data_IF_902757607875
#
_entry.id   IF_902757607875
#
_cell.length_a   1.000
_cell.length_b   1.000
_cell.length_c   1.000
_cell.angle_alpha   90.00
_cell.angle_beta   90.00
_cell.angle_gamma   90.00
#
_symmetry.space_group_name_H-M   'P 1'
#
loop_
_entity.id
_entity.type
_entity.pdbx_description
1 polymer ?
#
# COMPACT_ATOMS: atom_id res chain seq x y z
N UNK A 1 17.77 44.41 29.31
CA UNK A 1 16.24 43.48 28.12
C UNK A 1 16.84 42.42 27.54
N UNK A 2 16.56 41.22 27.84
CA UNK A 2 17.01 39.86 26.95
C UNK A 2 17.21 39.78 25.65
N UNK A 3 17.73 39.43 25.07
CA UNK A 3 17.83 39.88 23.60
C UNK A 3 17.23 38.36 23.21
N UNK A 4 16.35 38.13 22.72
CA UNK A 4 15.69 36.90 21.69
C UNK A 4 16.83 36.15 21.11
N UNK A 5 16.76 35.39 21.38
CA UNK A 5 17.64 34.35 20.62
C UNK A 5 16.53 33.25 19.65
N UNK A 6 16.33 33.75 18.58
CA UNK A 6 16.20 33.36 17.04
C UNK A 6 16.82 31.79 17.11
N UNK A 7 16.17 30.54 17.23
CA UNK A 7 17.11 29.05 17.18
C UNK A 7 16.26 28.69 15.80
N UNK A 8 17.72 29.10 15.09
CA UNK A 8 17.68 28.98 13.60
C UNK A 8 18.09 27.36 13.55
N UNK A 9 17.30 26.43 13.34
CA UNK A 9 17.76 24.85 13.20
C UNK A 9 18.13 24.93 12.03
N UNK A 10 19.34 24.25 12.21
CA UNK A 10 19.87 24.41 11.25
C UNK A 10 19.67 23.29 9.80
N UNK A 11 19.87 23.56 9.04
CA UNK A 11 19.03 22.69 7.79
C UNK A 11 19.34 20.70 7.59
N UNK A 12 20.58 20.61 8.44
CA UNK A 12 20.90 19.60 9.30
C UNK A 12 19.73 18.94 10.13
N UNK A 13 19.09 20.06 11.25
CA UNK A 13 18.33 19.57 12.15
C UNK A 13 16.67 19.39 11.51
N UNK A 14 16.74 20.19 10.26
CA UNK A 14 15.32 20.02 9.68
C UNK A 14 15.26 18.93 9.15
N UNK A 15 16.43 18.33 7.97
CA UNK A 15 16.18 17.10 7.72
C UNK A 15 15.85 15.56 8.42
N UNK A 16 16.61 15.91 9.34
CA UNK A 16 16.21 15.01 10.27
C UNK A 16 15.10 14.98 11.15
N UNK A 17 14.23 15.85 10.83
CA UNK A 17 12.57 15.60 11.26
C UNK A 17 11.83 15.32 10.14
N UNK A 18 12.43 14.92 9.40
CA UNK A 18 11.76 14.49 7.75
C UNK A 18 11.88 13.38 7.30
N UNK A 19 12.75 12.76 7.78
CA UNK A 19 13.34 11.03 7.43
C UNK A 19 12.67 10.13 8.35
N UNK A 20 11.21 10.09 7.73
CA UNK A 20 10.65 9.03 8.65
C UNK A 20 11.14 7.80 7.93
N UNK A 21 12.25 6.73 8.48
CA UNK A 21 12.53 5.73 8.06
C UNK A 21 11.67 4.80 7.80
N UNK A 22 11.14 4.45 6.10
CA UNK A 22 10.48 3.41 6.24
C UNK A 22 10.57 2.38 6.48
N UNK A 23 9.97 1.52 7.41
CA UNK A 23 10.02 0.53 8.23
C UNK A 23 10.44 -0.80 6.90
N UNK A 24 11.39 -2.18 6.88
CA UNK A 24 11.34 -2.50 6.03
C UNK A 24 10.62 -3.66 5.82
N UNK A 25 10.08 -4.43 5.36
CA UNK A 25 9.09 -5.44 5.16
C UNK A 25 8.88 -7.04 5.76
N UNK A 26 8.65 -7.52 6.50
CA UNK A 26 8.93 -8.21 7.40
C UNK A 26 8.73 -9.81 6.88
N UNK A 27 8.10 -9.40 5.29
CA UNK A 27 7.93 -10.73 4.54
C UNK A 27 7.80 -10.11 3.16
N UNK A 28 7.76 -11.09 2.08
CA UNK A 28 8.06 -10.70 0.86
C UNK A 28 8.21 -11.95 -0.13
N UNK A 29 7.35 -11.53 -1.44
CA UNK A 29 6.81 -12.60 -2.08
C UNK A 29 6.05 -12.03 -3.46
N UNK A 30 5.79 -13.26 -3.98
CA UNK A 30 4.97 -12.37 -5.39
C UNK A 30 3.21 -12.62 -5.61
N UNK A 31 2.81 -12.46 -6.56
CA UNK A 31 1.27 -12.28 -6.23
C UNK A 31 0.98 -13.52 -6.87
N UNK A 32 -0.09 -14.16 -6.44
CA UNK A 32 -1.42 -15.02 -6.58
C UNK A 32 -0.11 -16.10 -5.64
N UNK A 33 0.41 -15.76 -4.39
CA UNK A 33 0.78 -16.49 -3.48
C UNK A 33 1.12 -15.76 -2.35
N UNK A 34 0.87 -16.65 -1.53
CA UNK A 34 0.55 -16.50 0.47
C UNK A 34 2.02 -15.87 0.55
N UNK A 35 1.78 -14.48 1.25
CA UNK A 35 3.62 -14.02 2.12
C UNK A 35 2.59 -13.79 3.41
N UNK A 36 3.57 -14.33 4.06
CA UNK A 36 3.15 -14.82 5.33
C UNK A 36 4.03 -14.06 6.16
N UNK A 37 3.38 -13.25 7.45
CA UNK A 37 4.73 -12.69 8.38
C UNK A 37 4.94 -13.08 9.66
N UNK A 38 5.82 -12.85 10.35
CA UNK A 38 6.11 -13.53 11.44
C UNK A 38 4.51 -14.41 12.68
N UNK A 39 4.05 -13.15 12.89
CA UNK A 39 2.99 -13.35 13.93
C UNK A 39 1.64 -14.10 12.89
N UNK A 40 2.02 -14.85 11.82
CA UNK A 40 0.80 -16.03 10.69
C UNK A 40 0.08 -14.94 10.14
N UNK A 41 0.00 -13.81 9.78
CA UNK A 41 -0.93 -12.98 9.15
C UNK A 41 -0.78 -13.37 7.46
N UNK A 42 -1.84 -13.97 6.81
CA UNK A 42 -1.40 -14.26 5.28
C UNK A 42 -2.08 -13.06 4.79
N UNK A 43 -1.17 -12.75 3.43
CA UNK A 43 -1.39 -11.20 2.56
C UNK A 43 -1.21 -12.09 1.21
N UNK A 44 -2.41 -12.42 0.71
CA UNK A 44 -2.29 -12.62 -0.87
C UNK A 44 -3.24 -11.60 -1.92
N UNK A 45 -2.00 -10.97 -2.84
CA UNK A 45 -2.57 -10.33 -4.05
C UNK A 45 -2.76 -11.41 -4.54
N UNK A 46 -3.80 -10.92 -5.84
CA UNK A 46 -3.77 -11.23 -6.99
C UNK A 46 -2.82 -10.85 -7.85
N UNK A 47 -2.76 -11.27 -9.13
CA UNK A 47 -1.72 -10.52 -10.22
C UNK A 47 -3.02 -9.37 -10.56
N UNK A 48 -1.86 -8.01 -10.98
CA UNK A 48 -2.58 -7.28 -11.51
C UNK A 48 -3.07 -7.78 -12.40
N UNK A 49 -4.05 -6.47 -12.99
CA UNK A 49 -5.04 -6.48 -14.34
C UNK A 49 -5.43 -4.88 -15.07
N UNK A 50 -5.09 -4.59 -16.15
CA UNK A 50 -5.36 -3.01 -16.58
C UNK A 50 -6.86 -3.42 -16.35
N UNK A 51 -7.42 -1.75 -16.37
CA UNK A 51 -8.92 -1.94 -16.58
C UNK A 51 -9.01 -0.02 -16.53
N UNK A 52 -10.29 -0.14 -17.33
CA UNK A 52 -10.89 1.14 -17.54
C UNK A 52 -11.87 1.84 -16.29
N UNK A 53 -11.01 2.86 -15.62
CA UNK A 53 -12.32 3.86 -14.23
C UNK A 53 -13.87 3.97 -14.81
N UNK A 54 -14.32 3.74 -13.82
CA UNK A 54 -15.54 4.36 -13.94
C UNK A 54 -15.75 5.66 -13.81
N UNK A 55 -16.83 6.52 -14.23
CA UNK A 55 -17.16 7.57 -14.48
C UNK A 55 -16.81 8.49 -12.99
N UNK A 56 -17.32 7.92 -12.16
CA UNK A 56 -17.18 8.42 -10.69
C UNK A 56 -15.95 7.61 -9.82
N UNK A 57 -14.84 7.07 -10.70
CA UNK A 57 -13.65 6.80 -10.23
C UNK A 57 -12.62 7.92 -10.21
N UNK A 58 -11.87 8.53 -8.94
CA UNK A 58 -10.80 8.91 -8.77
C UNK A 58 -9.37 8.56 -8.58
N UNK A 59 -8.17 9.59 -8.69
CA UNK A 59 -6.98 8.85 -8.42
C UNK A 59 -6.36 8.41 -9.67
N UNK A 60 -7.13 7.98 -10.84
CA UNK A 60 -6.69 7.72 -12.20
C UNK A 60 -5.91 9.22 -12.88
N UNK A 61 -4.77 8.92 -13.09
CA UNK A 61 -4.00 9.43 -13.97
C UNK A 61 -3.96 9.71 -15.11
N UNK A 62 -3.65 11.02 -16.51
CA UNK A 62 -3.77 10.73 -17.98
C UNK A 62 -2.26 10.27 -17.84
N UNK A 63 -2.54 9.00 -18.98
CA UNK A 63 -1.16 8.73 -19.47
C UNK A 63 -0.94 7.77 -18.72
N UNK A 64 -1.22 6.87 -17.39
CA UNK A 64 -0.67 6.17 -16.37
C UNK A 64 -1.57 4.60 -17.08
N UNK A 65 -0.64 3.60 -16.23
CA UNK A 65 -1.70 2.24 -16.44
C UNK A 65 -2.40 2.04 -15.03
N UNK A 66 -4.16 1.81 -15.04
CA UNK A 66 -4.49 1.57 -14.16
C UNK A 66 -4.61 0.15 -13.76
N UNK A 67 -4.26 -0.10 -12.71
CA UNK A 67 -3.87 -1.83 -12.48
C UNK A 67 -5.15 -2.11 -11.38
N UNK A 68 -5.63 -2.96 -11.06
CA UNK A 68 -6.71 -3.77 -10.18
C UNK A 68 -6.34 -4.65 -9.95
N UNK A 69 -6.06 -5.15 -8.94
CA UNK A 69 -6.01 -6.80 -8.33
C UNK A 69 -6.75 -6.64 -6.35
N UNK A 70 -6.97 -7.60 -6.26
CA UNK A 70 -7.70 -8.64 -5.19
C UNK A 70 -6.45 -8.40 -3.83
N UNK A 71 -6.61 -7.77 -2.56
CA UNK A 71 -5.88 -8.53 -1.43
C UNK A 71 -6.87 -8.85 -0.72
N UNK A 72 -6.04 -10.11 -0.45
CA UNK A 72 -6.94 -10.98 0.80
C UNK A 72 -6.15 -11.42 1.86
N UNK A 73 -6.69 -11.12 2.69
CA UNK A 73 -5.90 -11.42 4.24
C UNK A 73 -6.50 -11.98 5.05
N UNK A 74 -5.74 -13.07 5.82
CA UNK A 74 -6.27 -14.06 6.70
C UNK A 74 -5.13 -13.81 8.17
N UNK A 75 -6.31 -13.06 9.07
CA UNK A 75 -5.74 -13.55 10.49
C UNK A 75 -5.60 -14.38 11.22
N UNK A 76 -4.21 -15.16 11.26
CA UNK A 76 -4.11 -16.34 11.86
C UNK A 76 -2.72 -15.99 13.23
N UNK A 77 -2.86 -14.42 13.37
CA UNK A 77 -2.12 -14.34 14.71
C UNK A 77 -2.92 -14.34 16.21
N UNK A 78 -1.83 -13.61 17.26
CA UNK A 78 -3.04 -13.58 18.36
C UNK A 78 -3.65 -12.73 18.70
N UNK A 79 -3.92 -11.34 18.07
CA UNK A 79 -4.97 -10.14 18.13
C UNK A 79 -5.40 -10.36 16.84
N UNK A 80 -6.80 -9.24 17.04
CA UNK A 80 -7.59 -8.45 15.80
C UNK A 80 -6.45 -7.63 15.39
N UNK A 81 -6.54 -7.31 13.97
CA UNK A 81 -5.42 -6.64 12.88
C UNK A 81 -6.85 -5.54 13.03
N UNK A 82 -6.42 -4.12 13.37
CA UNK A 82 -6.91 -3.01 12.87
C UNK A 82 -6.46 -2.67 11.49
N UNK A 83 -7.82 -3.02 10.74
CA UNK A 83 -7.60 -2.88 8.78
C UNK A 83 -7.85 -1.19 8.81
N UNK A 84 -8.15 -0.39 9.48
CA UNK A 84 -8.49 0.85 9.46
C UNK A 84 -7.12 1.78 8.95
N UNK A 85 -6.01 0.93 10.01
CA UNK A 85 -4.88 2.23 9.25
C UNK A 85 -4.16 1.12 8.30
N UNK A 86 -4.80 0.26 7.85
CA UNK A 86 -3.95 -0.51 6.19
C UNK A 86 -3.41 0.57 5.16
N UNK A 87 -2.58 0.70 4.98
CA UNK A 87 -2.10 1.86 3.46
C UNK A 87 -1.38 0.54 2.70
N UNK A 88 -2.07 0.65 1.57
CA UNK A 88 -1.34 0.00 0.15
C UNK A 88 -0.52 0.73 -0.25
N UNK A 89 0.59 0.88 -0.94
CA UNK A 89 1.48 1.51 -1.84
C UNK A 89 2.06 0.80 -2.82
N UNK A 90 1.75 1.63 -4.22
CA UNK A 90 3.00 0.55 -5.11
C UNK A 90 3.64 1.75 -5.60
N UNK A 91 4.43 0.80 -6.62
CA UNK A 91 5.65 1.64 -7.32
C UNK A 91 6.07 1.33 -8.59
N UNK A 92 6.69 2.07 -9.48
CA UNK A 92 7.52 0.99 -10.41
C UNK A 92 8.91 1.82 -10.02
N UNK A 93 10.01 1.15 -11.13
CA UNK A 93 11.31 2.10 -11.72
C UNK A 93 10.55 3.50 -11.60
N UNK A 94 9.63 3.94 -12.25
CA UNK A 94 9.57 5.43 -13.14
C UNK A 94 9.04 6.32 -11.61
N UNK A 95 8.11 5.57 -10.68
CA UNK A 95 7.64 6.71 -9.22
C UNK A 95 6.62 5.79 -8.50
N UNK A 96 5.85 6.46 -7.78
CA UNK A 96 4.69 5.75 -7.07
C UNK A 96 3.84 6.16 -7.83
N UNK A 97 2.83 4.89 -7.85
CA UNK A 97 2.07 4.74 -8.19
C UNK A 97 0.55 5.93 -6.95
N UNK A 98 -0.76 6.04 -7.49
CA UNK A 98 -1.47 6.70 -6.24
C UNK A 98 -2.78 5.73 -6.64
N UNK A 99 -3.33 5.83 -5.58
CA UNK A 99 -4.69 5.09 -4.91
C UNK A 99 -5.87 5.42 -6.02
N UNK A 100 -6.80 3.98 -6.69
CA UNK A 100 -7.68 4.64 -7.80
C UNK A 100 -8.73 4.52 -6.51
N UNK A 101 -9.99 5.35 -6.37
CA UNK A 101 -11.19 4.58 -5.54
C UNK A 101 -12.11 4.77 -6.88
N UNK A 102 -13.10 3.48 -6.61
CA UNK A 102 -13.94 2.99 -7.74
C UNK A 102 -15.12 2.33 -7.01
N UNK A 103 -16.20 2.86 -6.70
CA UNK A 103 -17.33 2.24 -6.28
C UNK A 103 -17.90 1.48 -7.65
N UNK A 104 -17.75 1.26 -8.70
CA UNK A 104 -18.25 0.42 -9.76
C UNK A 104 -17.50 -0.82 -10.00
N UNK A 105 -16.34 -0.48 -9.62
CA UNK A 105 -15.08 -1.60 -9.17
C UNK A 105 -14.81 -2.75 -7.74
N UNK A 106 -15.88 -2.28 -6.78
CA UNK A 106 -15.54 -2.22 -5.64
C UNK A 106 -14.01 -1.76 -5.04
N UNK A 107 -13.62 -1.13 -5.23
CA UNK A 107 -12.45 -0.20 -4.94
C UNK A 107 -12.38 0.64 -3.81
N UNK A 108 -13.27 0.40 -2.79
CA UNK A 108 -13.41 1.83 -1.69
C UNK A 108 -12.15 2.31 -1.14
N UNK A 109 -11.54 1.57 -1.04
CA UNK A 109 -10.04 1.47 0.08
C UNK A 109 -10.40 0.85 1.08
N UNK A 110 -9.12 0.77 2.15
CA UNK A 110 -9.29 -0.23 3.41
C UNK A 110 -10.37 -0.38 4.30
N UNK A 111 -10.69 -1.49 4.38
CA UNK A 111 -11.63 -2.08 5.61
C UNK A 111 -11.71 -1.42 6.93
N UNK A 112 -12.49 -0.86 7.49
CA UNK A 112 -12.95 -0.08 8.52
C UNK A 112 -12.69 -0.87 9.95
N UNK A 113 -13.50 -2.04 9.96
CA UNK A 113 -13.54 -3.18 10.83
C UNK A 113 -12.66 -3.85 10.83
N UNK A 114 -12.00 -3.94 12.25
CA UNK A 114 -10.70 -4.95 12.60
C UNK A 114 -11.04 -6.38 11.99
N UNK A 115 -9.96 -7.11 11.67
CA UNK A 115 -10.03 -8.57 11.07
C UNK A 115 -9.96 -9.03 12.35
N UNK A 116 -11.01 -9.70 12.58
CA UNK A 116 -10.50 -10.68 14.38
C UNK A 116 -9.86 -12.03 13.46
N UNK A 117 -9.74 -12.87 14.80
CA UNK A 117 -8.49 -13.61 14.56
C UNK A 117 -8.96 -15.28 14.18
N UNK A 118 -8.17 -15.60 13.27
CA UNK A 118 -8.93 -16.50 12.28
C UNK A 118 -9.73 -16.50 11.19
N UNK A 119 -10.15 -15.19 10.79
CA UNK A 119 -10.97 -14.57 10.07
C UNK A 119 -10.42 -14.51 9.08
N UNK A 120 -10.81 -14.08 7.93
CA UNK A 120 -10.42 -13.49 6.79
C UNK A 120 -11.55 -12.99 5.76
N UNK A 121 -10.73 -11.92 4.74
CA UNK A 121 -11.25 -11.10 4.24
C UNK A 121 -10.20 -11.04 2.74
N UNK A 122 -11.28 -9.92 2.05
CA UNK A 122 -10.86 -9.83 0.35
C UNK A 122 -11.73 -8.37 0.01
N UNK A 123 -11.02 -8.26 -0.45
CA UNK A 123 -11.57 -6.21 -1.21
C UNK A 123 -10.55 -6.09 -2.21
N UNK A 124 -11.38 -5.02 -3.56
CA UNK A 124 -10.34 -4.60 -4.54
C UNK A 124 -9.78 -3.71 -4.05
N UNK A 125 -8.47 -3.74 -4.34
CA UNK A 125 -7.60 -2.36 -5.39
C UNK A 125 -7.04 -1.54 -6.50
N UNK A 126 -7.42 -0.12 -6.50
CA UNK A 126 -7.02 0.40 -7.48
C UNK A 126 -5.68 1.00 -7.69
N UNK A 127 -4.75 1.23 -8.73
CA UNK A 127 -3.18 1.87 -8.67
C UNK A 127 -3.32 2.29 -10.02
N UNK A 128 -2.69 3.70 -10.11
CA UNK A 128 -2.73 4.49 -11.55
C UNK A 128 -1.29 4.29 -11.38
N UNK A 129 -0.27 3.80 -12.16
CA UNK A 129 1.23 3.57 -11.78
C UNK A 129 2.10 4.53 -13.26
N UNK A 130 2.89 4.77 -13.43
CA UNK A 130 3.82 5.36 -14.44
C UNK A 130 4.82 3.95 -14.55
N UNK A 131 4.86 3.62 -16.17
CA UNK A 131 5.57 2.97 -16.61
C UNK A 131 4.93 2.30 -17.29
N UNK A 132 5.23 1.46 -18.22
CA UNK A 132 4.58 0.23 -19.58
C UNK A 132 4.41 -1.21 -19.16
N UNK A 133 3.25 -1.91 -19.71
CA UNK A 133 2.81 -3.44 -19.55
C UNK A 133 4.28 -4.28 -19.78
N UNK A 134 4.26 -4.77 -18.40
CA UNK A 134 5.82 -5.80 -18.10
C UNK A 134 6.15 -5.24 -17.66
N UNK A 135 6.47 -3.61 -16.91
CA UNK A 135 7.76 -3.34 -16.17
C UNK A 135 7.58 -4.34 -14.61
N UNK A 136 8.74 -3.81 -14.16
CA UNK A 136 8.58 -4.03 -12.61
C UNK A 136 8.01 -3.26 -11.78
N UNK A 137 6.87 -4.06 -11.20
CA UNK A 137 5.81 -3.72 -10.52
C UNK A 137 5.95 -4.05 -8.84
N UNK A 138 5.78 -3.19 -7.58
CA UNK A 138 5.98 -3.77 -6.35
C UNK A 138 4.57 -3.36 -5.82
N UNK A 139 4.21 -3.78 -4.56
CA UNK A 139 2.94 -3.36 -4.07
C UNK A 139 3.70 -3.52 -2.05
N UNK A 140 3.13 -2.51 -1.08
CA UNK A 140 3.61 -2.82 -0.02
C UNK A 140 2.15 -2.76 0.88
N UNK A 141 2.23 -3.15 1.72
CA UNK A 141 1.00 -3.13 2.82
C UNK A 141 1.86 -3.14 4.00
N UNK A 142 1.12 -1.65 4.43
CA UNK A 142 1.40 -1.64 6.08
C UNK A 142 0.55 -1.19 6.56
N UNK A 143 0.23 -0.90 8.25
CA UNK A 143 -0.35 -0.99 8.86
C UNK A 143 0.48 -0.22 10.59
N UNK A 144 -0.43 0.67 10.94
CA UNK A 144 0.03 1.42 12.29
C UNK A 144 1.46 1.23 12.19
N UNK A 145 1.87 1.83 11.10
CA UNK A 145 3.53 2.67 10.50
C UNK A 145 4.71 1.32 9.89
N UNK A 146 4.18 -0.21 10.55
CA UNK A 146 4.84 -1.26 9.80
C UNK A 146 4.55 -2.05 8.75
N UNK A 147 5.61 -1.78 7.92
CA UNK A 147 5.15 -2.46 6.92
C UNK A 147 5.14 -4.01 6.88
N UNK A 148 4.05 -4.35 6.29
CA UNK A 148 4.17 -6.20 6.92
C UNK A 148 4.89 -6.99 5.65
N UNK A 149 4.18 -6.22 4.28
CA UNK A 149 4.76 -7.35 2.98
C UNK A 149 5.04 -6.33 2.14
N UNK A 150 5.73 -6.93 0.96
CA UNK A 150 6.25 -6.67 -0.06
C UNK A 150 5.97 -7.60 -1.12
N UNK A 151 4.81 -7.31 -1.99
CA UNK A 151 5.06 -7.90 -3.16
C UNK A 151 5.04 -8.00 -4.52
N UNK A 152 6.03 -8.16 -5.19
CA UNK A 152 7.02 -7.96 -6.31
C UNK A 152 6.32 -8.90 -7.85
N UNK A 153 6.34 -7.98 -8.78
CA UNK A 153 5.76 -8.42 -9.98
C UNK A 153 5.57 -7.90 -11.47
N UNK A 154 4.88 -7.62 -12.35
CA UNK A 154 5.24 -6.76 -13.43
C UNK A 154 3.34 -6.00 -13.85
N UNK A 155 3.73 -4.73 -13.98
CA UNK A 155 1.95 -4.19 -14.86
C UNK A 155 2.06 -4.81 -15.98
N UNK A 156 0.51 -4.77 -15.54
CA UNK A 156 -0.40 -5.73 -16.41
C UNK A 156 -0.79 -5.14 -18.08
#
# INVERSE_FOLDING_TARGET
>A
GGKAAESSLSASESAALTESVEAAPQASGGFDAPVVTPDKVSYMLSSPSTFNPGKFASGYLPGLLNEKFTVSITNNSALALDLATLIVKGGTAAGECVDIFDGDYIMAGAPTEPLALGASISFGWGLSCPGKVGDEFSVSLSNAGITYVEVKGKLA
#
